data_IF_177968451633
#
_entry.id   IF_177968451633
#
_cell.length_a   1.000
_cell.length_b   1.000
_cell.length_c   1.000
_cell.angle_alpha   90.00
_cell.angle_beta   90.00
_cell.angle_gamma   90.00
#
_symmetry.space_group_name_H-M   'P 1'
#
loop_
_entity.id
_entity.type
_entity.pdbx_description
1 polymer ?
#
# COMPACT_ATOMS: atom_id res chain seq x y z
N UNK A 1 -8.36 13.28 5.34
CA UNK A 1 -8.92 12.54 3.84
C UNK A 1 -8.19 11.18 4.11
N UNK A 2 -8.82 9.97 3.74
CA UNK A 2 -8.37 9.04 4.49
C UNK A 2 -6.83 8.11 2.73
N UNK A 3 -5.94 7.16 3.19
CA UNK A 3 -5.22 7.04 2.37
C UNK A 3 -5.84 5.24 1.26
N UNK A 4 -6.51 5.39 2.32
CA UNK A 4 -7.29 3.62 1.67
C UNK A 4 -8.22 3.15 2.30
N UNK A 5 -8.96 1.98 2.12
CA UNK A 5 -9.60 1.33 3.22
C UNK A 5 -9.21 -0.20 3.19
N UNK A 6 -8.55 -0.45 4.48
CA UNK A 6 -7.81 -1.43 4.90
C UNK A 6 -8.67 -2.62 5.46
N UNK A 7 -9.12 -3.20 5.03
CA UNK A 7 -9.40 -4.64 6.36
C UNK A 7 -8.75 -5.80 6.42
N UNK A 8 -8.80 -5.75 7.88
CA UNK A 8 -7.56 -6.54 8.70
C UNK A 8 -8.80 -7.46 8.85
N UNK A 9 -8.05 -9.28 8.88
CA UNK A 9 -8.74 -10.35 8.96
C UNK A 9 -7.98 -10.88 9.67
N UNK A 10 -8.14 -11.59 10.98
CA UNK A 10 -7.61 -12.17 12.03
C UNK A 10 -8.19 -12.65 12.63
N UNK A 11 -8.09 -14.05 13.32
CA UNK A 11 -9.35 -14.44 14.53
C UNK A 11 -8.54 -13.63 15.65
N UNK A 12 -7.53 -13.73 16.02
CA UNK A 12 -6.76 -13.27 17.16
C UNK A 12 -6.84 -11.94 17.42
N UNK A 13 -8.37 -11.56 17.89
CA UNK A 13 -8.51 -9.86 18.58
C UNK A 13 -7.25 -8.91 18.61
N UNK A 14 -6.16 -9.43 19.25
CA UNK A 14 -5.24 -8.17 19.96
C UNK A 14 -4.46 -7.73 18.38
N UNK A 15 -4.39 -9.12 17.56
CA UNK A 15 -3.87 -8.91 16.43
C UNK A 15 -4.01 -7.70 15.58
N UNK A 16 -5.95 -8.26 15.21
CA UNK A 16 -6.77 -7.15 14.84
C UNK A 16 -6.27 -5.30 15.60
N UNK A 17 -6.88 -5.60 16.74
CA UNK A 17 -6.17 -4.42 17.45
C UNK A 17 -5.25 -3.43 17.21
N UNK A 18 -3.87 -4.33 17.01
CA UNK A 18 -2.73 -3.49 17.07
C UNK A 18 -2.68 -3.36 15.37
N UNK A 19 -3.16 -3.87 14.58
CA UNK A 19 -3.00 -3.58 13.41
C UNK A 19 -3.91 -2.72 12.93
N UNK A 20 -5.18 -2.07 13.47
CA UNK A 20 -5.94 -1.39 13.22
C UNK A 20 -5.56 0.16 13.45
N UNK A 21 -4.66 0.20 15.45
CA UNK A 21 -4.50 0.97 15.79
C UNK A 21 -3.28 1.62 14.74
N UNK A 22 -2.60 0.75 14.57
CA UNK A 22 -1.54 1.39 13.86
C UNK A 22 -1.47 1.94 12.38
N UNK A 23 -2.53 1.49 11.07
CA UNK A 23 -2.76 1.84 9.93
C UNK A 23 -4.07 2.41 10.20
N UNK A 24 -4.57 3.23 11.38
CA UNK A 24 -5.48 4.31 11.53
C UNK A 24 -4.55 5.67 11.58
N UNK A 25 -3.62 5.27 12.64
CA UNK A 25 -2.60 6.18 12.77
C UNK A 25 -1.79 7.00 11.78
N UNK A 26 -1.17 5.56 11.08
CA UNK A 26 -0.82 6.23 9.28
C UNK A 26 -1.98 6.73 8.28
N UNK A 27 -3.17 7.05 8.89
CA UNK A 27 -3.83 8.12 7.95
C UNK A 27 -4.90 6.84 6.88
N UNK A 28 -5.04 5.71 7.70
CA UNK A 28 -5.91 4.80 6.71
C UNK A 28 -7.46 4.61 7.50
N UNK A 29 -8.20 4.63 6.90
CA UNK A 29 -9.02 3.81 7.08
C UNK A 29 -9.19 2.37 7.78
N UNK A 30 -9.67 1.61 8.54
CA UNK A 30 -9.32 0.40 9.03
C UNK A 30 -10.71 -0.06 9.67
N UNK A 31 -11.28 -1.22 8.65
CA UNK A 31 -12.01 -2.21 9.07
C UNK A 31 -11.53 -3.60 9.88
N UNK A 32 -12.29 -4.33 10.61
CA UNK A 32 -11.60 -5.22 11.20
C UNK A 32 -12.51 -6.86 11.20
N UNK A 33 -12.53 -8.01 10.76
CA UNK A 33 -12.84 -9.21 10.50
C UNK A 33 -12.44 -9.94 11.20
N UNK A 34 -13.29 -10.60 12.34
CA UNK A 34 -12.74 -11.88 13.16
C UNK A 34 -13.05 -13.42 12.55
N UNK A 35 -13.36 -13.52 11.06
CA UNK A 35 -13.14 -14.76 9.98
C UNK A 35 -13.52 -14.44 8.92
N UNK A 36 -13.29 -15.60 8.32
CA UNK A 36 -13.50 -15.17 6.67
C UNK A 36 -14.42 -15.05 6.25
N UNK A 37 -15.55 -15.62 6.75
CA UNK A 37 -16.80 -15.24 6.19
C UNK A 37 -17.22 -13.71 6.56
N UNK A 38 -17.52 -12.73 7.29
CA UNK A 38 -16.85 -11.51 7.82
C UNK A 38 -16.17 -10.52 6.45
N UNK A 39 -15.01 -11.74 6.72
CA UNK A 39 -14.33 -10.98 5.54
C UNK A 39 -14.63 -11.07 4.06
N UNK A 40 -15.26 -11.78 3.53
CA UNK A 40 -16.29 -11.94 2.54
C UNK A 40 -17.31 -10.98 2.17
N UNK A 41 -17.74 -10.94 3.39
CA UNK A 41 -19.11 -10.40 3.43
C UNK A 41 -18.38 -8.69 3.29
N UNK A 42 -17.75 -8.47 4.31
CA UNK A 42 -17.37 -7.26 3.79
C UNK A 42 -16.67 -6.85 2.33
N UNK A 43 -15.80 -8.15 1.49
CA UNK A 43 -15.30 -7.56 0.26
C UNK A 43 -16.43 -7.40 -0.97
N UNK A 44 -17.27 -8.34 -0.37
CA UNK A 44 -18.51 -8.42 -1.25
C UNK A 44 -19.07 -6.82 -1.04
N UNK A 45 -19.35 -6.31 0.02
CA UNK A 45 -19.87 -4.67 0.22
C UNK A 45 -18.96 -3.79 -0.54
N UNK A 46 -17.72 -4.10 -1.11
CA UNK A 46 -16.67 -3.08 -1.83
C UNK A 46 -16.70 -2.23 -0.23
N UNK A 47 -16.32 -2.75 0.67
CA UNK A 47 -15.55 -2.19 1.77
C UNK A 47 -14.37 -1.77 1.85
N UNK A 48 -13.97 -2.73 1.29
CA UNK A 48 -12.22 -2.77 1.82
C UNK A 48 -11.20 -2.59 -0.09
N UNK A 49 -10.15 -1.93 -0.01
CA UNK A 49 -9.44 -1.19 -0.66
C UNK A 49 -7.94 -2.20 -1.34
N UNK A 50 -7.93 -2.75 0.01
CA UNK A 50 -6.99 -3.98 0.18
C UNK A 50 -7.09 -4.74 1.69
N UNK A 51 -6.67 -5.85 1.32
CA UNK A 51 -7.26 -7.17 2.84
C UNK A 51 -5.83 -7.42 3.14
N UNK A 52 -5.67 -7.32 4.43
CA UNK A 52 -4.95 -8.12 5.23
C UNK A 52 -5.21 -9.24 5.77
N UNK A 53 -4.66 -10.66 5.55
CA UNK A 53 -5.88 -11.70 6.02
C UNK A 53 -4.61 -12.57 6.24
N UNK A 54 -5.34 -13.09 7.61
CA UNK A 54 -4.20 -14.55 8.54
C UNK A 54 -4.85 -15.62 7.72
N UNK A 55 -3.69 -16.10 7.68
CA UNK A 55 -3.42 -17.71 7.16
C UNK A 55 -4.40 -18.45 8.06
N UNK A 56 -4.27 -18.95 9.27
CA UNK A 56 -4.47 -19.53 10.25
C UNK A 56 -6.14 -19.26 11.08
N UNK A 57 -7.13 -19.13 10.09
CA UNK A 57 -8.18 -19.02 10.97
C UNK A 57 -9.10 -20.82 11.53
N UNK A 58 -9.93 -20.44 11.84
CA UNK A 58 -10.82 -21.42 12.48
C UNK A 58 -11.97 -21.35 11.46
N UNK A 59 -12.49 -22.44 11.02
CA UNK A 59 -13.66 -22.74 9.88
C UNK A 59 -12.76 -22.68 8.46
N UNK A 60 -13.24 -21.24 8.18
CA UNK A 60 -12.58 -20.68 6.34
C UNK A 60 -11.26 -20.30 6.58
N UNK A 61 -10.05 -21.49 6.42
CA UNK A 61 -8.63 -20.59 6.50
C UNK A 61 -8.45 -19.37 5.83
N UNK A 62 -7.24 -18.91 5.76
CA UNK A 62 -7.31 -17.79 5.04
C UNK A 62 -6.86 -18.03 3.48
N UNK A 63 -6.12 -19.41 2.94
CA UNK A 63 -6.01 -19.84 1.81
C UNK A 63 -7.32 -20.16 1.25
N UNK A 64 -8.35 -20.38 1.63
CA UNK A 64 -9.85 -20.74 1.03
C UNK A 64 -10.35 -19.32 0.76
N UNK A 65 -10.57 -18.55 1.75
CA UNK A 65 -10.79 -17.06 2.14
C UNK A 65 -10.32 -16.46 0.75
N UNK A 66 -8.78 -16.50 0.45
CA UNK A 66 -8.22 -15.89 -0.80
C UNK A 66 -8.87 -16.36 -1.98
N UNK A 67 -9.09 -17.84 -2.13
CA UNK A 67 -9.66 -18.31 -3.72
C UNK A 67 -10.93 -17.72 -3.66
N UNK A 68 -11.58 -17.58 -2.67
CA UNK A 68 -13.23 -16.79 -2.89
C UNK A 68 -13.34 -15.07 -3.06
N UNK A 69 -12.37 -15.02 -2.36
CA UNK A 69 -11.81 -13.32 -2.75
C UNK A 69 -12.06 -13.09 -4.50
N UNK A 70 -10.72 -14.24 -4.65
CA UNK A 70 -10.52 -13.79 -6.19
C UNK A 70 -12.12 -14.11 -7.00
N UNK A 71 -12.50 -15.38 -6.65
CA UNK A 71 -13.76 -14.94 -7.74
C UNK A 71 -15.22 -14.01 -7.18
N UNK A 72 -15.09 -13.67 -6.23
CA UNK A 72 -15.69 -12.13 -6.15
C UNK A 72 -15.07 -10.90 -6.50
N UNK A 73 -13.93 -10.75 -6.28
CA UNK A 73 -13.37 -9.23 -6.73
C UNK A 73 -11.33 -9.74 -6.93
N UNK A 74 -11.00 -10.07 -8.49
CA UNK A 74 -10.11 -10.21 -8.44
C UNK A 74 -8.73 -8.98 -8.37
N UNK A 75 -9.59 -7.92 -8.22
CA UNK A 75 -8.88 -6.63 -8.45
C UNK A 75 -8.20 -6.12 -7.19
N UNK A 76 -9.11 -6.78 -5.99
CA UNK A 76 -8.49 -5.98 -5.10
C UNK A 76 -6.92 -7.03 -3.88
N UNK A 77 -6.43 -5.95 -3.78
CA UNK A 77 -5.21 -6.72 -3.46
C UNK A 77 -4.99 -7.40 -1.71
N UNK A 78 -4.89 -8.67 -1.41
CA UNK A 78 -4.76 -9.46 -0.62
C UNK A 78 -3.52 -9.68 -0.26
N UNK A 79 -3.07 -9.12 1.25
CA UNK A 79 -1.81 -9.56 2.10
C UNK A 79 -2.13 -10.67 2.83
N UNK A 80 -1.51 -12.29 2.37
CA UNK A 80 -1.40 -12.65 3.16
C UNK A 80 -0.37 -12.31 4.69
N UNK A 81 -0.91 -12.76 5.60
CA UNK A 81 -0.19 -12.86 7.25
C UNK A 81 -0.57 -14.05 7.98
N UNK A 82 1.03 -14.19 8.50
CA UNK A 82 1.13 -15.70 9.09
C UNK A 82 2.40 -15.88 10.35
N UNK A 83 1.60 -16.65 10.87
CA UNK A 83 3.09 -16.86 11.97
C UNK A 83 3.85 -17.96 11.44
N UNK A 84 3.81 -18.45 10.17
CA UNK A 84 4.69 -19.37 9.84
C UNK A 84 5.35 -18.91 9.00
N UNK A 85 7.21 -19.01 8.41
CA UNK A 85 7.60 -19.01 7.19
C UNK A 85 7.89 -19.93 6.28
N UNK A 86 6.45 -21.09 6.31
CA UNK A 86 6.79 -21.59 4.99
C UNK A 86 6.73 -21.25 3.75
N UNK A 87 7.86 -21.68 3.15
CA UNK A 87 7.94 -20.86 1.56
C UNK A 87 7.11 -21.78 0.82
N UNK A 88 6.92 -23.03 1.38
CA UNK A 88 5.89 -23.35 0.03
C UNK A 88 4.42 -22.88 -0.08
N UNK A 89 4.05 -22.47 1.43
CA UNK A 89 2.44 -21.95 1.22
C UNK A 89 2.38 -20.31 1.06
N UNK A 90 3.56 -19.42 1.07
CA UNK A 90 4.08 -18.15 0.54
C UNK A 90 4.10 -18.32 -0.76
N UNK A 91 4.66 -19.35 -1.77
CA UNK A 91 4.50 -19.73 -2.77
C UNK A 91 3.30 -19.92 -3.66
N UNK A 92 2.14 -20.64 -2.80
CA UNK A 92 1.32 -21.29 -3.27
C UNK A 92 0.01 -20.23 -3.44
N UNK A 93 0.39 -19.29 -2.09
CA UNK A 93 -0.49 -18.03 -1.87
C UNK A 93 -0.62 -16.85 -3.07
N UNK A 94 0.83 -17.11 -3.39
CA UNK A 94 1.26 -15.82 -4.61
C UNK A 94 0.78 -16.45 -5.95
N UNK A 95 0.59 -17.61 -6.02
CA UNK A 95 0.20 -18.57 -7.33
C UNK A 95 -1.20 -18.26 -7.34
N UNK A 96 -2.25 -18.49 -6.21
CA UNK A 96 -3.08 -18.22 -6.32
C UNK A 96 -3.58 -16.28 -6.60
N UNK A 97 -2.91 -15.80 -6.52
CA UNK A 97 -3.12 -14.37 -6.84
C UNK A 97 -3.33 -13.65 -5.20
N UNK A 98 -2.50 -14.05 -4.05
CA UNK A 98 -2.43 -12.94 -3.12
C UNK A 98 -1.08 -11.75 -3.83
N UNK A 99 -0.82 -10.88 -3.54
CA UNK A 99 -0.23 -10.11 -3.96
C UNK A 99 1.05 -9.69 -2.99
N UNK A 100 0.95 -10.37 -1.92
CA UNK A 100 1.87 -10.11 -0.88
C UNK A 100 1.74 -11.02 0.09
N UNK A 101 2.83 -11.52 1.10
CA UNK A 101 3.24 -12.22 2.27
C UNK A 101 4.22 -11.93 2.64
N UNK A 102 3.46 -11.73 4.09
CA UNK A 102 4.14 -11.35 5.32
C UNK A 102 4.26 -12.01 6.58
N UNK A 103 5.48 -12.60 7.49
CA UNK A 103 5.29 -13.01 8.51
C UNK A 103 5.57 -12.52 10.08
N UNK A 104 4.49 -13.03 10.62
CA UNK A 104 4.51 -12.62 11.94
C UNK A 104 5.95 -12.54 12.70
N UNK A 105 6.48 -12.18 13.96
CA UNK A 105 5.81 -10.85 13.99
C UNK A 105 6.27 -9.64 12.61
N UNK A 106 5.38 -8.83 12.99
CA UNK A 106 5.35 -7.70 11.80
C UNK A 106 6.73 -6.81 11.83
N UNK A 107 8.20 -6.80 10.78
CA UNK A 107 7.97 -5.44 10.57
C UNK A 107 7.25 -4.76 9.33
N UNK A 108 7.02 -3.62 10.78
CA UNK A 108 5.75 -2.51 10.03
C UNK A 108 6.60 -1.73 8.85
N UNK A 109 7.59 -1.34 8.84
CA UNK A 109 8.36 -0.79 7.54
C UNK A 109 8.31 -1.19 6.53
N UNK A 110 8.11 -2.75 6.34
CA UNK A 110 7.91 -3.80 5.11
C UNK A 110 6.21 -3.68 5.16
N UNK A 111 5.36 -4.09 5.94
CA UNK A 111 3.90 -4.10 6.34
C UNK A 111 3.59 -3.04 5.35
N UNK A 112 4.09 -1.71 6.00
CA UNK A 112 3.56 -0.68 5.49
C UNK A 112 3.99 -0.29 3.45
N UNK A 113 5.18 -0.36 3.31
CA UNK A 113 5.32 -0.47 1.87
C UNK A 113 4.42 -1.63 1.11
N UNK A 114 4.12 -2.66 1.67
CA UNK A 114 3.34 -3.84 0.99
C UNK A 114 1.80 -3.31 0.90
N UNK A 115 1.53 -2.77 1.59
CA UNK A 115 0.25 -1.71 1.83
C UNK A 115 0.13 -0.74 1.14
N UNK A 116 0.83 0.28 0.52
CA UNK A 116 0.94 1.09 0.04
C UNK A 116 1.34 0.27 -1.69
N UNK A 117 1.95 0.01 -1.87
CA UNK A 117 2.30 -1.25 -3.06
C UNK A 117 0.83 -2.01 -3.18
N UNK A 118 0.32 -2.24 -2.44
CA UNK A 118 -1.38 -2.84 -3.34
C UNK A 118 -2.35 -1.75 -3.27
N UNK A 119 -1.96 -0.66 -2.53
CA UNK A 119 -3.46 -0.18 -2.74
C UNK A 119 -2.97 0.85 -4.43
N UNK A 120 -1.64 1.28 -4.96
CA UNK A 120 -1.11 1.98 -5.52
C UNK A 120 -1.91 0.95 -7.11
N UNK A 121 -1.76 -0.38 -6.95
CA UNK A 121 -1.90 -1.72 -8.24
C UNK A 121 -3.49 -1.34 -8.25
N UNK A 122 -4.69 -0.99 -7.24
CA UNK A 122 -5.82 -0.96 -7.57
C UNK A 122 -6.30 0.11 -8.15
N UNK A 123 -4.85 1.17 -8.38
CA UNK A 123 -5.75 2.54 -8.95
C UNK A 123 -5.42 2.14 -10.49
N UNK A 124 -4.39 1.55 -10.71
CA UNK A 124 -4.18 1.02 -11.98
C UNK A 124 -5.14 0.05 -12.92
N UNK A 125 -6.19 -0.17 -12.48
CA UNK A 125 -7.21 -1.34 -13.05
C UNK A 125 -8.79 -0.93 -13.09
N UNK A 126 -8.85 0.69 -12.18
CA UNK A 126 -10.18 0.85 -12.07
C UNK A 126 -10.79 1.48 -13.07
N UNK A 127 -12.50 0.90 -13.43
CA UNK A 127 -12.89 2.14 -14.66
C UNK A 127 -12.98 3.45 -13.90
N UNK A 128 -12.90 4.13 -15.52
CA UNK A 128 -13.08 5.80 -15.21
C UNK A 128 -14.21 6.30 -14.60
N UNK A 129 -14.04 6.68 -13.30
CA UNK A 129 -15.35 7.66 -12.62
C UNK A 129 -15.51 8.05 -11.73
N UNK A 130 -14.16 7.52 -10.16
CA UNK A 130 -14.31 8.62 -8.79
C UNK A 130 -13.82 9.54 -8.58
N UNK A 131 -14.06 10.65 -8.38
CA UNK A 131 -13.42 11.55 -7.61
C UNK A 131 -11.96 11.69 -6.52
N UNK A 132 -11.46 10.12 -5.83
CA UNK A 132 -10.95 9.18 -5.11
C UNK A 132 -9.67 9.35 -6.28
N UNK A 133 -9.49 9.10 -7.57
CA UNK A 133 -8.60 9.03 -8.31
C UNK A 133 -7.84 9.96 -8.73
N UNK A 134 -8.34 11.41 -8.40
CA UNK A 134 -7.54 12.69 -8.02
C UNK A 134 -7.36 13.21 -6.94
N UNK A 135 -7.25 12.32 -6.33
CA UNK A 135 -6.22 12.62 -5.14
C UNK A 135 -4.67 12.94 -5.77
N UNK A 136 -4.13 14.10 -5.26
CA UNK A 136 -2.74 14.18 -5.50
C UNK A 136 -1.80 13.49 -4.45
N UNK A 137 -2.29 12.97 -3.44
CA UNK A 137 -1.12 12.22 -2.51
C UNK A 137 -1.18 10.54 -3.19
N UNK A 138 -2.64 9.70 -3.57
CA UNK A 138 -2.65 8.72 -3.97
C UNK A 138 -2.03 8.49 -5.39
N UNK A 139 -2.22 9.52 -6.14
CA UNK A 139 -1.07 9.64 -7.44
C UNK A 139 0.46 9.54 -7.31
N UNK A 140 0.56 10.19 -6.39
CA UNK A 140 2.30 10.28 -5.90
C UNK A 140 2.90 8.80 -5.16
N UNK A 141 1.65 8.46 -4.14
CA UNK A 141 2.38 7.08 -4.34
C UNK A 141 2.19 6.64 -4.71
N UNK A 142 1.30 6.35 -5.60
CA UNK A 142 1.67 5.37 -6.97
C UNK A 142 2.17 5.99 -8.12
N UNK A 143 2.99 6.45 -8.24
CA UNK A 143 3.60 7.09 -9.47
C UNK A 143 5.47 6.82 -8.56
N UNK A 144 5.32 7.07 -7.15
CA UNK A 144 7.00 6.68 -6.61
C UNK A 144 6.90 5.09 -6.65
N UNK A 145 6.58 4.20 -6.05
CA UNK A 145 6.36 3.13 -6.23
C UNK A 145 6.44 2.10 -7.66
N UNK A 146 5.82 2.53 -8.90
CA UNK A 146 6.21 2.77 -10.50
C UNK A 146 7.19 2.64 -10.34
N UNK A 147 7.72 3.98 -10.27
CA UNK A 147 9.67 4.17 -10.74
C UNK A 147 10.18 3.43 -9.70
N UNK A 148 10.22 2.69 -8.23
CA UNK A 148 11.02 2.25 -7.75
C UNK A 148 11.03 0.76 -8.49
N UNK A 149 10.08 0.35 -8.88
CA UNK A 149 9.70 -1.12 -9.43
C UNK A 149 10.75 -0.77 -11.10
N UNK A 150 10.89 0.23 -11.97
CA UNK A 150 11.36 0.07 -12.86
C UNK A 150 13.14 0.43 -12.57
N UNK A 151 13.60 0.48 -11.59
CA UNK A 151 14.78 0.82 -11.36
C UNK A 151 15.41 -0.86 -10.98
N UNK A 152 16.78 -1.02 -11.85
CA UNK A 152 17.30 -2.11 -11.28
C UNK A 152 18.32 -2.58 -10.30
N UNK A 153 18.17 -3.76 -10.08
CA UNK A 153 19.48 -3.55 -8.73
C UNK A 153 21.06 -3.44 -8.78
N UNK A 154 21.66 -2.76 -7.78
CA UNK A 154 21.22 -2.12 -6.61
C UNK A 154 20.46 -1.00 -6.44
N UNK A 155 20.01 -0.52 -7.71
CA UNK A 155 19.46 1.13 -7.29
C UNK A 155 18.22 0.99 -7.03
N UNK A 156 17.53 0.08 -6.98
CA UNK A 156 16.05 -0.63 -6.85
C UNK A 156 16.01 -0.40 -4.71
N UNK A 157 17.00 -1.18 -4.51
CA UNK A 157 17.42 -1.20 -3.22
C UNK A 157 17.79 0.08 -2.03
N UNK A 158 18.54 0.83 -3.01
CA UNK A 158 19.20 1.91 -2.64
C UNK A 158 18.33 3.13 -2.63
N UNK A 159 17.98 3.58 -3.88
CA UNK A 159 17.08 4.30 -3.92
C UNK A 159 15.96 4.51 -4.40
N UNK A 160 15.10 3.13 -4.82
CA UNK A 160 13.82 3.18 -4.88
C UNK A 160 13.38 3.04 -3.77
N UNK A 161 14.09 2.38 -2.90
CA UNK A 161 13.15 1.95 -1.47
C UNK A 161 12.59 3.84 -0.48
N UNK A 162 13.81 4.03 -0.56
CA UNK A 162 14.05 5.46 -0.41
C UNK A 162 13.14 6.33 -0.77
N UNK A 163 12.50 6.41 -2.26
CA UNK A 163 11.60 7.35 -2.78
C UNK A 163 10.22 7.33 -2.70
N UNK A 164 9.90 5.74 -2.13
CA UNK A 164 8.77 5.23 -2.17
C UNK A 164 8.69 5.22 -0.47
N UNK A 165 9.19 5.23 0.44
CA UNK A 165 9.27 5.99 1.60
C UNK A 165 8.78 6.92 2.04
N UNK A 166 9.78 7.87 1.08
CA UNK A 166 9.45 9.41 1.43
C UNK A 166 8.15 10.19 0.52
N UNK A 167 7.97 9.05 -0.57
CA UNK A 167 6.01 9.07 -1.11
C UNK A 167 5.20 9.00 0.34
N UNK A 168 5.16 7.89 1.10
CA UNK A 168 4.57 7.40 2.05
C UNK A 168 4.50 8.70 3.65
N UNK A 169 5.56 9.08 3.75
CA UNK A 169 5.63 9.97 4.17
C UNK A 169 5.39 11.03 4.07
N UNK A 170 5.16 11.45 3.18
CA UNK A 170 4.61 13.00 2.83
C UNK A 170 3.11 12.74 2.28
N UNK A 171 2.49 11.76 2.28
CA UNK A 171 1.05 11.78 2.28
C UNK A 171 0.62 11.51 3.49
N UNK A 172 1.03 10.84 4.30
CA UNK A 172 0.98 10.40 5.70
C UNK A 172 0.97 12.03 6.63
N UNK A 173 2.12 13.08 6.62
CA UNK A 173 1.98 14.29 7.06
C UNK A 173 0.90 14.25 6.26
N UNK A 174 1.15 15.18 5.16
CA UNK A 174 -0.59 15.87 4.33
C UNK A 174 -1.49 15.27 5.23
N UNK A 175 -2.09 14.29 5.14
CA UNK A 175 -3.19 13.78 5.77
C UNK A 175 -3.31 13.99 7.16
N UNK A 176 -2.76 13.97 8.19
CA UNK A 176 -2.17 14.53 9.12
C UNK A 176 -2.77 16.17 9.79
N UNK A 177 -2.60 16.81 8.47
CA UNK A 177 -2.38 18.38 8.47
C UNK A 177 -1.11 19.15 8.78
N UNK A 178 -0.08 18.17 8.62
CA UNK A 178 1.64 18.71 9.25
C UNK A 178 2.02 19.02 7.21
N UNK A 179 1.81 20.03 7.15
CA UNK A 179 2.04 20.31 5.82
C UNK A 179 3.61 20.82 5.38
N UNK A 180 4.14 21.42 6.78
CA UNK A 180 5.76 21.20 6.67
C UNK A 180 6.00 20.14 6.12
N UNK A 181 6.03 19.02 6.81
CA UNK A 181 6.81 18.30 7.43
C UNK A 181 6.60 17.01 6.15
N UNK A 182 4.99 17.29 4.83
CA UNK A 182 4.56 16.79 3.86
C UNK A 182 5.89 17.23 2.75
N UNK A 183 6.39 18.79 3.10
CA UNK A 183 6.76 19.44 1.92
C UNK A 183 7.98 18.91 2.07
N UNK A 184 9.11 18.82 3.46
CA UNK A 184 10.40 18.42 3.22
C UNK A 184 10.77 16.93 2.40
N UNK A 185 9.44 16.10 2.88
CA UNK A 185 9.63 14.65 2.32
C UNK A 185 9.77 14.68 1.00
N UNK A 186 8.50 15.53 0.30
CA UNK A 186 8.13 16.00 -1.20
C UNK A 186 9.79 16.44 -1.90
N UNK A 187 10.62 17.01 -1.18
CA UNK A 187 11.74 17.93 -1.00
C UNK A 187 13.11 16.60 -1.48
N UNK A 188 12.85 16.27 -0.85
CA UNK A 188 13.96 14.29 -0.23
C UNK A 188 13.44 13.55 -1.70
N UNK A 189 12.05 13.44 -1.84
CA UNK A 189 11.76 12.91 -2.73
C UNK A 189 12.38 13.56 -4.63
N UNK A 190 12.36 14.79 -4.57
CA UNK A 190 12.75 15.49 -5.81
C UNK A 190 14.71 15.46 -5.78
N UNK A 191 15.18 15.67 -4.52
CA UNK A 191 17.19 15.05 -4.36
C UNK A 191 16.64 13.38 -4.98
N UNK A 192 16.15 12.75 -4.88
CA UNK A 192 16.76 11.51 -4.92
C UNK A 192 16.15 10.72 -6.69
N UNK A 193 15.32 11.21 -7.05
CA UNK A 193 14.95 11.33 -8.69
C UNK A 193 15.98 11.86 -9.21
N UNK A 194 16.19 12.99 -9.26
CA UNK A 194 17.81 13.98 -9.80
C UNK A 194 18.80 12.96 -9.24
N UNK A 195 19.37 12.22 -8.22
CA UNK A 195 20.14 11.47 -8.18
C UNK A 195 19.91 10.38 -9.30
N UNK A 196 18.66 9.51 -8.98
CA UNK A 196 18.38 8.61 -9.90
C UNK A 196 18.63 8.66 -11.45
N UNK A 197 18.42 9.58 -12.24
CA UNK A 197 18.21 10.01 -13.22
C UNK A 197 20.00 10.44 -13.93
N UNK A 198 20.58 10.89 -12.73
CA UNK A 198 22.21 11.23 -12.91
C UNK A 198 22.98 9.71 -13.51
N UNK A 199 22.86 9.16 -12.64
CA UNK A 199 23.09 7.81 -12.62
C UNK A 199 22.62 6.92 -14.03
N UNK A 200 21.44 7.18 -14.99
CA UNK A 200 20.47 6.63 -15.66
C UNK A 200 19.92 5.28 -14.67
N UNK A 201 19.86 5.54 -13.55
CA UNK A 201 19.00 4.42 -13.19
C UNK A 201 17.35 4.72 -12.92
N UNK A 202 16.78 5.50 -13.46
CA UNK A 202 15.52 5.75 -13.51
C UNK A 202 14.86 6.49 -14.90
N UNK A 203 13.98 5.43 -15.75
CA UNK A 203 14.12 5.67 -17.03
C UNK A 203 12.94 7.06 -17.00
N UNK A 204 12.87 8.00 -18.21
CA UNK A 204 12.92 9.56 -18.52
C UNK A 204 11.20 9.51 -17.92
N UNK A 205 10.20 8.23 -18.98
CA UNK A 205 8.53 8.23 -18.64
C UNK A 205 8.63 8.35 -17.13
N UNK A 206 9.18 7.34 -16.15
CA UNK A 206 8.52 7.56 -14.88
C UNK A 206 8.89 8.10 -14.12
N UNK A 207 10.25 8.72 -14.32
CA UNK A 207 10.24 10.11 -13.58
C UNK A 207 9.21 11.05 -14.14
N UNK A 208 9.18 11.42 -15.24
CA UNK A 208 8.20 12.54 -15.55
C UNK A 208 6.91 12.46 -14.45
N UNK A 209 6.37 11.08 -14.80
CA UNK A 209 5.21 10.51 -14.15
C UNK A 209 5.40 10.87 -12.57
N UNK A 210 6.50 10.77 -11.89
CA UNK A 210 6.92 11.19 -10.33
C UNK A 210 6.79 12.42 -10.38
N UNK A 211 7.37 12.91 -11.01
CA UNK A 211 7.30 14.97 -10.77
C UNK A 211 6.13 15.23 -11.12
N UNK A 212 5.66 15.04 -12.30
CA UNK A 212 4.15 15.57 -11.85
C UNK A 212 3.22 15.68 -11.30
N UNK A 213 3.50 14.23 -10.21
CA UNK A 213 2.88 14.16 -9.23
C UNK A 213 3.06 14.76 -7.79
N UNK A 214 4.23 14.77 -7.64
CA UNK A 214 5.06 15.61 -6.55
C UNK A 214 4.57 17.05 -6.83
N UNK A 215 4.43 17.69 -8.53
CA UNK A 215 4.15 18.83 -8.14
C UNK A 215 2.35 18.68 -7.95
N UNK A 216 1.56 18.15 -7.84
CA UNK A 216 0.09 18.08 -8.38
C UNK A 216 0.40 18.04 -6.57
N UNK A 217 0.61 17.21 -5.99
CA UNK A 217 0.82 17.12 -4.43
C UNK A 217 1.04 18.19 -3.25
N UNK A 218 2.65 19.20 -4.21
CA UNK A 218 3.11 20.33 -3.23
C UNK A 218 1.96 21.28 -3.17
N UNK A 219 0.82 21.56 -4.48
CA UNK A 219 -0.17 22.37 -4.99
C UNK A 219 -1.07 22.07 -3.97
N UNK A 220 -1.73 20.81 -3.17
CA UNK A 220 -2.34 20.49 -2.69
C UNK A 220 -2.23 20.96 -0.88
N UNK A 221 -0.85 21.36 -1.05
CA UNK A 221 -0.61 21.82 0.56
C UNK A 221 -1.30 23.08 0.70
N UNK A 222 -1.77 23.40 2.05
CA UNK A 222 -1.94 25.07 2.29
C UNK A 222 -0.79 25.69 2.07
N UNK A 223 -1.02 26.88 1.91
CA UNK A 223 -0.10 28.19 1.65
C UNK A 223 0.10 28.17 2.91
N UNK A 224 1.47 28.29 3.40
CA UNK A 224 2.28 29.16 5.29
C UNK A 224 1.45 30.16 5.12
N UNK A 225 0.80 30.46 5.70
CA UNK A 225 0.24 31.93 6.10
C UNK A 225 1.57 32.28 6.89
#
# INVERSE_FOLDING_TARGET
>A
MTLGRILVVDDEEPVREVLAEYFTTEGYTVESAGSGLEALTAVRGGRADLVLLDVRMPGLDGVQVLRKIRELNDNVPVIMVTANEDVALAKETLKLGAFDYVAKPFDFDYLDRAVAAGLARVGDKAPVGDAAENDPWKRLTRAAFGAARAMQPPARSATGERIETAALAAARNAAAGRGAAAGEHLAEMQLLLDVAAEFGDLPAADRALVESAVEAARRSLPIAG
#
